data_IF_356511704744
#
_entry.id   IF_356511704744
#
_cell.length_a   1.000
_cell.length_b   1.000
_cell.length_c   1.000
_cell.angle_alpha   90.00
_cell.angle_beta   90.00
_cell.angle_gamma   90.00
#
_symmetry.space_group_name_H-M   'P 1'
#
loop_
_entity.id
_entity.type
_entity.pdbx_description
1 polymer ?
#
# COMPACT_ATOMS: atom_id res chain seq x y z
N UNK A 1 59.85 35.60 30.60
CA UNK A 1 58.80 35.61 29.08
C UNK A 1 58.47 34.76 28.65
N UNK A 2 57.37 33.76 29.27
CA UNK A 2 56.82 32.13 28.67
C UNK A 2 56.37 32.26 27.73
N UNK A 3 56.45 32.22 26.63
CA UNK A 3 55.50 31.82 25.24
C UNK A 3 55.12 30.84 25.44
N UNK A 4 53.38 30.63 25.44
CA UNK A 4 52.50 29.45 25.51
C UNK A 4 52.49 29.10 23.90
N UNK A 5 52.77 28.05 23.58
CA UNK A 5 52.49 27.32 22.02
C UNK A 5 51.14 26.70 22.19
N UNK A 6 50.14 27.16 21.79
CA UNK A 6 48.51 26.29 21.64
C UNK A 6 48.48 25.17 20.83
N UNK A 7 48.87 23.83 21.27
CA UNK A 7 48.52 23.26 20.63
C UNK A 7 46.86 22.75 20.02
N UNK A 8 46.31 23.08 19.07
CA UNK A 8 45.36 22.79 18.67
C UNK A 8 45.34 21.07 18.30
N UNK A 9 44.34 20.48 19.25
CA UNK A 9 43.68 19.00 19.34
C UNK A 9 42.92 19.27 18.22
N UNK A 10 43.35 18.59 17.11
CA UNK A 10 42.13 18.22 16.13
C UNK A 10 41.36 17.18 16.67
N UNK A 11 39.97 17.69 17.32
CA UNK A 11 38.74 16.37 17.31
C UNK A 11 38.77 15.70 16.04
N UNK A 12 39.06 14.87 15.84
CA UNK A 12 38.03 13.71 15.01
C UNK A 12 36.87 13.85 15.31
N UNK A 13 36.12 14.62 15.08
CA UNK A 13 34.05 14.59 14.78
C UNK A 13 34.48 13.20 14.25
N UNK A 14 34.41 12.39 15.11
CA UNK A 14 33.76 10.85 14.49
C UNK A 14 32.35 11.16 13.79
N UNK A 15 32.44 10.85 12.27
CA UNK A 15 31.47 11.22 11.38
C UNK A 15 30.44 9.55 11.53
N UNK A 16 29.72 9.99 12.53
CA UNK A 16 28.41 9.54 12.56
C UNK A 16 27.47 9.02 11.21
N UNK A 17 27.67 7.98 10.70
CA UNK A 17 27.29 7.83 9.90
C UNK A 17 25.72 7.53 10.52
N UNK A 18 24.38 8.93 10.36
CA UNK A 18 23.84 8.58 10.67
C UNK A 18 22.83 7.63 9.55
N UNK A 19 23.14 6.49 9.79
CA UNK A 19 22.41 5.76 9.28
C UNK A 19 21.09 5.91 8.88
N UNK A 20 20.52 6.35 7.97
CA UNK A 20 19.15 5.87 7.93
C UNK A 20 18.43 4.59 8.46
N UNK A 21 18.21 4.55 9.65
CA UNK A 21 17.43 3.07 10.22
C UNK A 21 15.57 2.90 9.22
N UNK A 22 16.11 2.47 8.21
CA UNK A 22 15.37 1.96 7.69
C UNK A 22 14.30 0.70 8.35
N UNK A 23 13.99 1.10 9.11
CA UNK A 23 12.81 0.40 10.06
C UNK A 23 12.22 -0.74 9.33
N UNK A 24 12.69 -1.82 9.96
CA UNK A 24 12.19 -3.43 8.59
C UNK A 24 10.87 -3.61 9.09
N UNK A 25 10.55 -4.33 7.56
CA UNK A 25 9.08 -4.28 7.26
C UNK A 25 8.86 -4.81 8.77
N UNK A 26 7.64 -4.61 9.42
CA UNK A 26 7.42 -5.87 10.60
C UNK A 26 6.05 -6.39 10.12
N UNK A 27 6.28 -7.74 9.91
CA UNK A 27 5.31 -9.09 9.62
C UNK A 27 4.48 -9.31 10.72
N UNK A 28 3.28 -9.95 10.13
CA UNK A 28 2.59 -10.52 11.36
C UNK A 28 1.98 -11.71 10.42
N UNK A 29 2.30 -13.14 10.48
CA UNK A 29 1.72 -14.24 10.16
C UNK A 29 0.07 -14.37 10.50
N UNK A 30 -1.00 -15.04 10.08
CA UNK A 30 -2.03 -15.54 10.90
C UNK A 30 -2.90 -16.40 9.79
N UNK A 31 -2.31 -17.51 11.20
CA UNK A 31 -3.50 -18.64 10.80
C UNK A 31 -4.58 -19.19 11.27
N UNK A 32 -5.64 -18.72 10.30
CA UNK A 32 -7.56 -18.92 10.05
C UNK A 32 -7.74 -20.50 10.18
N UNK A 33 -8.47 -21.27 11.59
CA UNK A 33 -9.01 -22.26 11.32
C UNK A 33 -9.61 -23.06 12.56
N UNK A 34 -9.26 -24.17 12.80
CA UNK A 34 -9.69 -25.05 13.45
C UNK A 34 -8.58 -26.12 14.25
N UNK A 35 -9.00 -26.45 15.59
CA UNK A 35 -7.26 -27.02 16.15
C UNK A 35 -8.19 -28.53 16.92
N UNK A 36 -9.04 -29.39 16.03
CA UNK A 36 -9.85 -30.56 16.29
C UNK A 36 -8.63 -32.00 15.79
N UNK A 37 -7.66 -31.25 15.53
CA UNK A 37 -6.70 -32.16 14.84
C UNK A 37 -7.77 -33.25 13.33
N UNK A 38 -8.89 -33.02 13.05
CA UNK A 38 -9.77 -33.56 12.23
C UNK A 38 -9.92 -32.86 11.61
N UNK A 39 -10.41 -31.90 11.49
CA UNK A 39 -10.51 -30.30 10.18
C UNK A 39 -9.27 -29.47 10.20
N UNK A 40 -8.42 -29.31 11.65
CA UNK A 40 -7.27 -28.32 11.59
C UNK A 40 -6.23 -28.84 12.60
N UNK A 41 -5.26 -28.25 12.67
CA UNK A 41 -3.74 -28.18 13.53
C UNK A 41 -3.94 -26.83 13.84
N UNK A 42 -3.15 -26.60 14.85
CA UNK A 42 -2.29 -25.27 15.29
C UNK A 42 -1.07 -25.04 14.45
N UNK A 43 -1.05 -24.03 14.00
CA UNK A 43 0.55 -23.74 13.37
C UNK A 43 1.69 -23.32 14.57
N UNK A 44 2.52 -24.77 14.27
CA UNK A 44 3.86 -24.42 15.50
C UNK A 44 3.94 -22.97 15.50
N UNK A 45 4.58 -22.19 16.50
CA UNK A 45 5.40 -20.60 16.72
C UNK A 45 6.32 -21.57 17.70
N UNK A 46 7.65 -21.07 17.48
CA UNK A 46 7.64 -21.13 15.63
C UNK A 46 7.60 -22.33 15.24
N UNK A 47 7.48 -21.93 13.40
CA UNK A 47 7.43 -23.04 12.83
C UNK A 47 8.77 -23.41 12.01
N UNK A 48 8.88 -24.21 11.31
CA UNK A 48 9.96 -24.71 10.60
C UNK A 48 11.13 -24.08 9.90
N UNK A 49 10.56 -22.34 9.57
CA UNK A 49 11.33 -21.20 8.92
C UNK A 49 11.65 -20.62 9.92
N UNK A 50 11.89 -20.77 10.96
CA UNK A 50 11.78 -20.04 12.78
C UNK A 50 10.53 -18.50 12.58
N UNK A 51 9.81 -18.89 11.88
CA UNK A 51 8.65 -17.81 11.88
C UNK A 51 7.56 -17.72 13.10
N UNK A 52 6.71 -17.09 13.74
CA UNK A 52 5.75 -17.26 14.89
C UNK A 52 4.85 -16.57 14.27
N UNK A 53 3.23 -17.85 14.14
CA UNK A 53 1.99 -17.26 13.65
C UNK A 53 0.80 -17.00 15.28
N UNK A 54 0.55 -15.92 14.64
CA UNK A 54 -1.14 -16.15 15.40
C UNK A 54 -2.23 -16.91 15.10
N UNK A 55 -2.34 -17.91 15.74
CA UNK A 55 -3.55 -18.79 15.67
C UNK A 55 -5.08 -18.19 15.98
N UNK A 56 -5.44 -17.86 15.13
CA UNK A 56 -7.38 -17.04 15.13
C UNK A 56 -7.93 -18.54 14.74
N UNK A 57 -8.53 -19.21 16.24
CA UNK A 57 -9.41 -20.60 16.23
C UNK A 57 -11.04 -20.15 16.48
N UNK A 58 -11.59 -20.58 15.60
CA UNK A 58 -12.99 -21.36 16.02
C UNK A 58 -14.19 -19.97 16.56
N UNK A 59 -14.84 -19.21 15.58
CA UNK A 59 -15.73 -18.52 15.71
C UNK A 59 -16.99 -18.87 17.00
N UNK A 60 -16.91 -18.55 18.02
CA UNK A 60 -18.85 -17.91 18.60
C UNK A 60 -18.32 -17.62 20.18
N UNK A 61 -18.30 -16.21 20.26
CA UNK A 61 -18.03 -16.16 21.99
C UNK A 61 -17.12 -15.15 22.15
N UNK A 62 -17.96 -13.83 22.25
CA UNK A 62 -17.10 -12.38 22.23
C UNK A 62 -16.71 -12.56 23.96
N UNK A 63 -15.45 -12.10 24.26
CA UNK A 63 -13.95 -11.44 23.96
C UNK A 63 -12.88 -11.75 23.97
N UNK A 64 -11.86 -11.80 23.30
CA UNK A 64 -10.91 -10.63 23.52
C UNK A 64 -10.04 -10.14 22.07
N UNK A 65 -10.30 -9.03 21.55
CA UNK A 65 -8.71 -8.93 20.26
C UNK A 65 -7.87 -9.46 20.67
N UNK A 66 -7.68 -10.77 19.71
CA UNK A 66 -6.56 -11.21 19.59
C UNK A 66 -5.03 -10.41 19.24
N UNK A 67 -4.11 -10.29 20.52
CA UNK A 67 -3.11 -9.44 19.95
C UNK A 67 -1.82 -10.20 19.11
N UNK A 68 -1.84 -9.43 18.20
CA UNK A 68 -0.58 -10.13 17.44
C UNK A 68 0.62 -9.79 17.73
N UNK A 69 1.65 -10.93 17.50
CA UNK A 69 2.90 -10.70 17.63
C UNK A 69 3.42 -10.96 16.33
N UNK A 70 4.29 -9.90 15.97
CA UNK A 70 5.41 -10.39 14.61
C UNK A 70 5.90 -11.96 14.44
N UNK A 71 6.06 -11.52 13.25
CA UNK A 71 7.28 -13.04 12.67
C UNK A 71 8.23 -13.73 13.94
N UNK A 72 8.64 -12.78 14.74
CA UNK A 72 9.87 -12.53 15.58
C UNK A 72 9.42 -12.62 16.93
N UNK A 73 7.95 -12.81 16.92
CA UNK A 73 7.22 -13.17 18.47
C UNK A 73 7.40 -12.02 19.21
N UNK A 74 7.72 -10.57 18.55
CA UNK A 74 7.43 -9.66 19.31
C UNK A 74 6.44 -8.48 19.20
N UNK A 75 5.66 -7.98 20.49
CA UNK A 75 4.60 -7.86 20.39
C UNK A 75 3.99 -6.62 19.54
N UNK A 76 3.07 -6.26 18.59
CA UNK A 76 2.81 -5.38 17.76
C UNK A 76 2.10 -4.02 18.34
N UNK A 77 1.27 -4.35 19.31
CA UNK A 77 -0.27 -3.72 19.85
C UNK A 77 -1.31 -3.98 18.84
N UNK A 78 -1.06 -4.02 17.56
CA UNK A 78 -2.13 -4.92 16.58
C UNK A 78 -3.23 -5.78 17.41
N UNK A 79 -4.39 -5.99 17.43
CA UNK A 79 -5.46 -6.73 17.65
C UNK A 79 -6.13 -7.21 16.30
N UNK A 80 -6.73 -8.31 16.35
CA UNK A 80 -7.86 -8.91 15.50
C UNK A 80 -9.16 -9.32 16.12
N UNK A 81 -10.30 -9.13 15.54
CA UNK A 81 -11.48 -8.90 15.91
C UNK A 81 -12.01 -9.90 14.94
N UNK A 82 -12.75 -11.01 15.67
CA UNK A 82 -13.75 -12.36 14.13
C UNK A 82 -14.95 -11.58 14.35
N UNK A 83 -15.78 -11.21 13.24
CA UNK A 83 -17.58 -10.94 13.00
C UNK A 83 -17.89 -12.16 12.63
N UNK A 84 -18.74 -11.70 12.72
CA UNK A 84 -20.15 -13.11 12.62
C UNK A 84 -20.10 -14.01 11.50
N UNK A 85 -20.83 -15.02 11.16
CA UNK A 85 -21.23 -15.74 9.71
C UNK A 85 -19.68 -16.47 9.34
N UNK A 86 -18.35 -16.21 9.65
CA UNK A 86 -17.63 -17.15 9.69
C UNK A 86 -17.79 -18.45 10.27
N UNK A 87 -17.67 -19.64 9.36
CA UNK A 87 -17.38 -20.76 9.46
C UNK A 87 -16.26 -21.96 9.16
N UNK A 88 -16.12 -22.93 9.71
CA UNK A 88 -14.52 -23.38 9.84
C UNK A 88 -14.54 -24.99 9.37
N UNK A 89 -13.36 -25.11 8.60
CA UNK A 89 -13.45 -26.87 7.78
C UNK A 89 -12.12 -26.86 7.74
N UNK A 90 -11.69 -28.44 7.21
CA UNK A 90 -9.70 -27.93 6.44
C UNK A 90 -9.80 -29.55 6.19
N UNK A 91 -8.71 -30.57 6.95
CA UNK A 91 -8.05 -31.21 6.51
C UNK A 91 -8.84 -31.95 6.12
N UNK A 92 -10.16 -32.66 6.38
CA UNK A 92 -11.74 -33.66 5.95
C UNK A 92 -12.26 -33.22 4.98
N UNK A 93 -12.19 -31.56 4.47
CA UNK A 93 -12.73 -31.35 3.46
C UNK A 93 -12.11 -30.40 2.34
N UNK A 94 -10.81 -30.70 1.94
CA UNK A 94 -10.32 -30.44 0.82
C UNK A 94 -9.04 -29.58 1.28
N UNK A 95 -8.96 -28.97 2.00
CA UNK A 95 -7.24 -28.20 2.70
C UNK A 95 -6.25 -28.71 1.87
N UNK A 96 -4.94 -27.26 1.50
CA UNK A 96 -3.95 -28.46 1.11
C UNK A 96 -3.05 -28.34 2.06
N UNK A 97 -3.22 -29.94 2.07
CA UNK A 97 -2.17 -30.64 2.92
C UNK A 97 -0.60 -30.77 2.76
N UNK A 98 -0.45 -30.38 1.44
CA UNK A 98 0.87 -30.56 1.08
C UNK A 98 1.32 -29.54 0.45
N UNK A 99 1.55 -28.26 1.08
CA UNK A 99 1.92 -26.58 0.46
C UNK A 99 3.69 -26.93 -0.41
N UNK A 100 4.19 -26.61 -0.89
CA UNK A 100 5.50 -26.54 -1.21
C UNK A 100 6.31 -25.30 -1.33
N UNK A 101 7.29 -25.23 -0.80
CA UNK A 101 8.18 -23.98 -0.74
C UNK A 101 8.05 -23.16 -2.68
N UNK A 102 8.67 -24.06 -3.48
CA UNK A 102 8.47 -24.01 -4.58
C UNK A 102 7.43 -23.18 -4.96
N UNK A 103 6.17 -23.44 -4.74
CA UNK A 103 4.91 -22.85 -5.47
C UNK A 103 4.81 -21.72 -4.05
N UNK A 104 4.32 -21.42 -3.23
CA UNK A 104 4.07 -20.35 -2.02
C UNK A 104 5.66 -20.18 -1.09
N UNK A 105 6.69 -20.39 -1.07
CA UNK A 105 7.78 -19.83 -0.42
C UNK A 105 7.65 -20.33 0.60
N UNK A 106 8.05 -18.96 1.84
CA UNK A 106 7.62 -19.25 3.71
C UNK A 106 6.19 -19.33 3.51
N UNK A 107 5.08 -19.38 3.22
CA UNK A 107 3.55 -19.72 3.20
C UNK A 107 3.77 -21.12 3.07
N UNK A 108 4.58 -21.85 2.92
CA UNK A 108 4.43 -23.30 2.58
C UNK A 108 4.48 -24.10 4.07
N UNK A 109 3.23 -23.92 4.71
CA UNK A 109 3.37 -24.96 5.87
C UNK A 109 2.40 -25.12 6.31
N UNK A 110 1.94 -26.53 6.22
CA UNK A 110 0.83 -27.14 6.09
C UNK A 110 -0.15 -26.88 7.53
N UNK A 111 0.21 -26.48 8.29
CA UNK A 111 -1.05 -26.42 9.24
C UNK A 111 -1.88 -24.67 8.66
N UNK A 112 -1.23 -24.22 8.26
CA UNK A 112 -1.58 -23.02 7.83
C UNK A 112 -2.59 -22.89 6.76
N UNK A 113 -2.15 -24.05 5.52
CA UNK A 113 -3.13 -23.72 4.19
C UNK A 113 -4.01 -25.09 4.44
N UNK A 114 -4.22 -26.42 5.67
CA UNK A 114 -4.89 -27.61 5.42
C UNK A 114 -6.17 -26.50 5.80
N UNK A 115 -6.48 -25.68 6.67
CA UNK A 115 -7.61 -25.21 7.52
C UNK A 115 -8.05 -23.81 6.81
N UNK A 116 -9.30 -23.50 7.26
CA UNK A 116 -9.61 -22.18 6.56
C UNK A 116 -10.94 -21.93 7.51
N UNK A 117 -10.72 -20.14 7.55
CA UNK A 117 -12.62 -19.68 7.59
C UNK A 117 -13.06 -19.43 6.17
N UNK A 118 -14.60 -19.79 6.49
CA UNK A 118 -15.23 -19.73 4.96
C UNK A 118 -16.73 -18.88 5.31
N UNK A 119 -17.31 -18.80 4.80
CA UNK A 119 -18.55 -17.94 4.05
C UNK A 119 -19.27 -18.73 3.17
N UNK A 120 -20.80 -18.84 3.84
CA UNK A 120 -21.96 -19.15 2.97
C UNK A 120 -22.84 -18.48 3.01
N UNK A 121 -23.97 -19.13 1.63
CA UNK A 121 -25.30 -18.64 2.10
C UNK A 121 -25.47 -17.38 1.10
N UNK A 122 -26.54 -16.48 1.45
CA UNK A 122 -26.79 -15.27 1.08
C UNK A 122 -27.30 -14.26 1.43
N UNK A 123 -27.73 -12.93 1.58
CA UNK A 123 -27.68 -11.37 2.19
C UNK A 123 -26.45 -11.64 3.30
N UNK A 124 -27.31 -11.36 4.69
CA UNK A 124 -26.47 -11.46 6.10
C UNK A 124 -25.50 -12.14 6.16
N UNK A 125 -25.47 -13.85 5.75
CA UNK A 125 -24.61 -14.83 6.20
C UNK A 125 -23.77 -15.02 5.31
N UNK A 126 -23.69 -14.55 3.76
CA UNK A 126 -22.85 -14.71 2.86
C UNK A 126 -21.61 -13.61 2.62
N UNK A 127 -21.24 -12.69 4.31
CA UNK A 127 -20.03 -12.40 4.56
C UNK A 127 -19.39 -12.57 5.86
N UNK A 128 -18.71 -12.58 6.12
CA UNK A 128 -17.42 -12.81 7.33
C UNK A 128 -16.76 -10.94 7.09
N UNK A 129 -16.55 -11.03 8.52
CA UNK A 129 -15.78 -9.69 9.27
C UNK A 129 -14.84 -10.17 9.68
N UNK A 130 -13.34 -9.45 9.59
CA UNK A 130 -12.47 -9.39 10.51
C UNK A 130 -12.10 -8.21 10.20
N UNK A 131 -11.76 -7.34 11.65
CA UNK A 131 -11.47 -6.23 12.14
C UNK A 131 -10.17 -5.54 12.75
N UNK A 132 -8.89 -5.54 11.95
CA UNK A 132 -7.46 -5.19 12.71
C UNK A 132 -7.90 -3.99 13.60
N UNK A 133 -7.13 -3.75 14.87
CA UNK A 133 -7.04 -2.83 14.99
C UNK A 133 -5.56 -2.45 16.18
N UNK A 134 -5.55 -1.23 16.60
CA UNK A 134 -4.58 -0.49 16.85
C UNK A 134 -3.49 -0.60 16.22
N UNK A 135 -4.22 0.06 15.08
CA UNK A 135 -3.22 0.49 13.94
C UNK A 135 -2.91 2.09 14.18
N UNK A 136 -1.78 2.29 14.12
CA UNK A 136 -1.28 3.60 13.52
C UNK A 136 -1.72 4.86 12.25
N UNK A 137 -2.16 5.58 11.99
CA UNK A 137 -2.35 6.38 11.24
C UNK A 137 -0.80 6.98 10.42
N UNK A 138 0.06 6.78 11.08
CA UNK A 138 1.47 6.84 10.71
C UNK A 138 1.77 6.03 9.81
N UNK A 139 1.54 4.90 9.65
CA UNK A 139 2.06 3.84 9.24
C UNK A 139 1.55 3.74 7.71
N UNK A 140 1.81 2.21 7.25
CA UNK A 140 0.61 1.57 6.18
C UNK A 140 0.89 0.43 6.62
N UNK A 141 -0.25 -0.26 5.08
CA UNK A 141 -0.35 -1.39 6.13
C UNK A 141 -0.97 -2.48 4.39
N UNK A 142 -0.21 -3.88 4.54
CA UNK A 142 -0.16 -4.23 3.17
C UNK A 142 -1.00 -5.80 3.84
N UNK A 143 -1.60 -6.14 2.73
CA UNK A 143 -2.56 -7.68 3.32
C UNK A 143 -1.73 -8.73 2.27
N UNK A 144 -1.45 -9.59 2.55
CA UNK A 144 -1.25 -10.85 1.64
C UNK A 144 -2.32 -11.95 2.24
N UNK A 145 -3.19 -12.77 1.67
CA UNK A 145 -4.05 -13.34 1.40
C UNK A 145 -3.99 -14.44 0.86
N UNK A 146 -4.22 -15.92 1.38
CA UNK A 146 -3.91 -16.77 0.06
C UNK A 146 -5.80 -17.69 0.79
N UNK A 147 -6.63 -18.23 0.12
CA UNK A 147 -8.16 -18.86 0.67
C UNK A 147 -7.23 -20.21 -0.70
N UNK A 148 -7.65 -21.21 -0.08
CA UNK A 148 -8.07 -22.75 -1.38
C UNK A 148 -8.84 -23.66 -0.62
N UNK A 149 -9.37 -24.53 -1.48
CA UNK A 149 -10.16 -25.62 -0.65
C UNK A 149 -10.29 -26.28 -1.89
N UNK A 150 -9.82 -27.97 -1.95
CA UNK A 150 -9.70 -28.67 -3.29
C UNK A 150 -11.19 -29.09 -3.51
N UNK A 151 -11.75 -29.17 -5.00
CA UNK A 151 -12.68 -29.58 -5.28
C UNK A 151 -13.14 -29.53 -7.39
N UNK A 152 -13.15 -30.38 -7.39
CA UNK A 152 -13.76 -30.18 -9.00
C UNK A 152 -15.33 -29.75 -8.84
N UNK A 153 -15.88 -29.57 -8.44
CA UNK A 153 -16.98 -30.13 -8.56
C UNK A 153 -17.59 -28.29 -9.41
N UNK A 154 -16.91 -27.24 -8.78
CA UNK A 154 -17.27 -25.82 -9.36
C UNK A 154 -16.42 -25.03 -9.06
N UNK A 155 -16.36 -23.59 -9.88
CA UNK A 155 -15.56 -22.65 -9.39
C UNK A 155 -15.45 -21.85 -8.38
N UNK A 156 -15.02 -21.62 -7.82
CA UNK A 156 -15.20 -20.49 -6.39
C UNK A 156 -14.10 -19.47 -6.49
N UNK A 157 -14.74 -18.28 -5.78
CA UNK A 157 -14.18 -17.47 -6.41
C UNK A 157 -13.76 -16.26 -5.11
N UNK A 158 -13.32 -15.78 -4.34
CA UNK A 158 -13.42 -15.13 -2.95
C UNK A 158 -13.02 -13.69 -3.38
N UNK A 159 -14.03 -12.85 -2.53
CA UNK A 159 -13.13 -11.47 -2.25
C UNK A 159 -12.76 -10.96 -1.56
N UNK A 160 -11.82 -10.18 -1.12
CA UNK A 160 -11.15 -9.62 0.06
C UNK A 160 -11.18 -8.37 0.36
N UNK A 161 -12.47 -7.73 0.52
CA UNK A 161 -12.01 -5.82 0.70
C UNK A 161 -11.85 -5.23 1.78
N UNK A 162 -11.03 -4.86 1.47
CA UNK A 162 -10.00 -4.12 2.79
C UNK A 162 -10.83 -2.41 3.39
N UNK A 163 -10.97 -2.24 3.91
CA UNK A 163 -11.57 -0.97 4.23
C UNK A 163 -11.32 -0.14 5.73
N UNK A 164 -10.04 0.87 5.20
CA UNK A 164 -9.38 1.91 6.27
C UNK A 164 -9.61 3.13 6.02
N UNK A 165 -9.05 4.24 6.08
CA UNK A 165 -9.27 5.29 5.14
C UNK A 165 -8.93 5.34 4.19
N UNK A 166 -8.81 4.61 3.37
CA UNK A 166 -8.90 3.92 1.69
C UNK A 166 -9.09 2.57 1.85
N UNK A 167 -9.46 2.29 0.58
CA UNK A 167 -10.38 0.82 0.37
C UNK A 167 -9.36 -0.10 -0.44
N UNK A 168 -9.19 -1.39 -0.11
CA UNK A 168 -8.50 -1.91 -1.41
C UNK A 168 -9.80 -3.09 -1.52
N UNK A 169 -10.02 -3.68 -2.46
CA UNK A 169 -10.52 -4.71 -3.10
C UNK A 169 -9.81 -5.55 -3.68
N UNK A 170 -9.22 -7.22 -3.64
CA UNK A 170 -8.65 -7.85 -3.95
C UNK A 170 -9.86 -9.66 -4.36
N UNK A 171 -9.60 -10.45 -5.09
CA UNK A 171 -9.83 -11.45 -5.89
C UNK A 171 -8.97 -12.68 -5.68
N UNK A 172 -9.60 -13.55 -5.61
CA UNK A 172 -8.77 -15.26 -5.80
C UNK A 172 -9.65 -16.33 -6.29
N UNK A 173 -9.83 -16.93 -6.95
CA UNK A 173 -9.97 -18.37 -7.32
C UNK A 173 -9.38 -19.33 -6.75
N UNK A 174 -10.14 -19.73 -5.36
CA UNK A 174 -9.84 -20.52 -4.57
C UNK A 174 -9.84 -21.91 -4.52
N UNK A 175 -10.59 -22.20 -5.76
CA UNK A 175 -11.46 -23.53 -5.81
C UNK A 175 -11.66 -23.97 -7.22
N UNK A 176 -11.26 -25.24 -7.97
CA UNK A 176 -11.71 -25.99 -9.24
C UNK A 176 -10.98 -26.20 -10.15
N UNK A 177 -10.99 -27.23 -10.81
CA UNK A 177 -10.40 -27.94 -12.57
C UNK A 177 -9.47 -26.73 -12.58
N UNK A 178 -7.73 -26.99 -12.43
CA UNK A 178 -7.11 -26.24 -12.66
C UNK A 178 -6.40 -25.14 -12.34
N UNK A 179 -7.20 -25.13 -10.97
CA UNK A 179 -6.63 -23.85 -10.53
C UNK A 179 -5.73 -23.58 -9.98
N UNK A 180 -4.91 -24.46 -9.40
CA UNK A 180 -3.91 -24.41 -8.95
C UNK A 180 -2.41 -25.07 -9.74
N UNK A 181 -1.18 -24.72 -9.75
CA UNK A 181 -0.13 -25.50 -10.38
C UNK A 181 -0.49 -26.88 -10.24
N UNK A 182 0.05 -27.40 -11.53
CA UNK A 182 0.13 -29.28 -11.36
C UNK A 182 -1.13 -29.23 -11.60
N UNK A 183 -2.25 -28.79 -11.96
CA UNK A 183 -3.42 -29.41 -12.04
C UNK A 183 -4.60 -29.48 -10.95
N UNK A 184 -3.80 -28.93 -10.11
CA UNK A 184 -4.36 -28.80 -8.48
C UNK A 184 -5.93 -28.14 -8.30
N UNK A 185 -6.72 -29.00 -8.44
CA UNK A 185 -8.27 -28.36 -8.00
C UNK A 185 -8.22 -27.48 -6.93
N UNK A 186 -7.51 -26.80 -6.53
CA UNK A 186 -7.58 -25.72 -5.55
C UNK A 186 -6.37 -24.69 -5.61
N UNK A 187 -6.18 -23.39 -4.77
CA UNK A 187 -5.36 -22.80 -4.80
C UNK A 187 -4.27 -23.64 -4.38
N UNK A 188 -2.80 -23.54 -4.89
CA UNK A 188 -1.74 -24.12 -4.41
C UNK A 188 -0.09 -23.21 -4.85
N UNK A 189 -0.27 -22.05 -5.46
CA UNK A 189 0.70 -21.24 -5.72
C UNK A 189 0.51 -19.72 -5.60
N UNK A 190 -1.09 -18.97 -5.51
CA UNK A 190 -0.56 -17.85 -5.85
C UNK A 190 -1.26 -16.88 -3.93
N UNK A 191 -0.87 -16.33 -3.81
CA UNK A 191 -0.82 -15.26 -2.33
C UNK A 191 -1.46 -14.22 -3.37
N UNK A 192 -2.47 -13.45 -2.91
CA UNK A 192 -2.69 -12.18 -3.40
C UNK A 192 -3.06 -11.16 -2.43
N UNK A 193 -1.96 -10.40 -2.84
CA UNK A 193 -2.17 -9.11 -2.46
C UNK A 193 -2.08 -7.58 -2.63
N UNK A 194 -3.16 -7.00 -1.48
CA UNK A 194 -3.42 -5.91 -1.35
C UNK A 194 -2.90 -4.74 -1.39
N UNK A 195 -3.34 -3.70 -2.45
CA UNK A 195 -3.05 -2.21 -2.22
C UNK A 195 -2.13 -1.53 -1.11
N UNK A 196 -1.41 -0.55 -1.05
CA UNK A 196 -1.41 0.21 0.30
C UNK A 196 -2.58 1.01 1.25
N UNK A 197 -2.97 0.42 2.05
CA UNK A 197 -4.02 0.95 3.19
C UNK A 197 -3.55 1.69 4.25
N UNK A 198 -4.33 2.90 4.71
CA UNK A 198 -4.03 3.62 5.73
C UNK A 198 -5.31 3.36 6.89
N UNK A 199 -4.77 3.18 7.79
CA UNK A 199 -6.22 2.79 9.13
C UNK A 199 -7.00 4.25 9.10
N UNK A 200 -8.32 3.76 9.81
CA UNK A 200 -9.39 4.71 9.50
C UNK A 200 -8.95 5.44 10.99
N UNK A 201 -10.26 6.18 11.41
CA UNK A 201 -10.24 7.44 12.08
C UNK A 201 -9.85 7.00 13.58
N UNK A 202 -10.17 5.69 13.56
CA UNK A 202 -10.60 4.66 14.92
C UNK A 202 -9.33 4.05 15.12
N UNK A 203 -8.46 3.80 13.85
CA UNK A 203 -7.37 3.21 14.14
C UNK A 203 -7.40 2.23 13.97
N UNK A 204 -7.85 1.29 12.87
CA UNK A 204 -8.35 0.33 12.33
C UNK A 204 -8.05 -0.25 10.25
N UNK A 205 -8.77 -1.37 10.34
CA UNK A 205 -8.85 -2.00 9.03
C UNK A 205 -9.63 -2.96 9.11
N UNK A 206 -10.89 -2.67 8.69
CA UNK A 206 -11.89 -4.15 7.98
C UNK A 206 -11.50 -4.92 7.46
N UNK A 207 -11.27 -6.40 7.01
CA UNK A 207 -11.13 -7.07 5.77
C UNK A 207 -13.13 -7.43 5.78
N UNK A 208 -13.73 -7.14 4.65
CA UNK A 208 -15.26 -8.28 4.24
C UNK A 208 -14.90 -9.54 3.16
N UNK A 209 -14.96 -10.68 3.93
CA UNK A 209 -14.49 -11.95 2.90
C UNK A 209 -16.18 -11.94 2.74
N UNK A 210 -16.19 -12.34 1.17
CA UNK A 210 -17.47 -12.43 0.05
C UNK A 210 -17.21 -13.42 -0.62
N UNK A 211 -18.28 -13.96 -1.53
CA UNK A 211 -17.80 -14.79 -2.64
C UNK A 211 -18.58 -14.31 -4.10
N UNK A 212 -17.58 -14.33 -5.08
CA UNK A 212 -17.58 -13.69 -6.59
C UNK A 212 -18.20 -14.44 -7.12
N UNK A 213 -18.05 -16.04 -7.05
CA UNK A 213 -18.02 -16.63 -8.08
C UNK A 213 -18.48 -18.01 -6.87
N UNK A 214 -19.08 -19.38 -7.00
CA UNK A 214 -19.96 -20.35 -6.34
C UNK A 214 -20.51 -20.27 -5.05
N UNK A 215 -20.26 -21.21 -4.42
CA UNK A 215 -21.19 -21.05 -3.25
C UNK A 215 -20.53 -20.68 -2.07
N UNK A 216 -19.02 -20.64 -2.06
CA UNK A 216 -18.45 -20.08 -0.62
C UNK A 216 -16.97 -19.42 -1.16
N UNK A 217 -16.83 -18.50 -0.26
CA UNK A 217 -15.31 -18.17 0.15
C UNK A 217 -14.38 -18.50 1.37
N UNK A 218 -13.42 -18.41 0.87
CA UNK A 218 -11.86 -18.88 1.76
C UNK A 218 -11.28 -17.92 2.47
N UNK A 219 -10.46 -18.08 3.54
CA UNK A 219 -9.19 -17.77 4.32
C UNK A 219 -8.91 -19.03 5.09
N UNK A 220 -7.14 -19.13 4.64
CA UNK A 220 -7.05 -19.58 4.86
C UNK A 220 -5.30 -19.25 5.78
N UNK A 221 -4.99 -18.87 5.46
CA UNK A 221 -3.72 -17.50 6.18
C UNK A 221 -4.09 -16.15 5.10
N UNK A 222 -3.36 -15.29 6.15
CA UNK A 222 -3.06 -13.97 5.51
C UNK A 222 -1.57 -13.38 6.39
N UNK A 223 -0.61 -12.89 5.61
CA UNK A 223 0.23 -11.80 6.05
C UNK A 223 -0.14 -10.60 6.26
N UNK A 224 0.28 -9.65 7.37
CA UNK A 224 0.17 -8.17 7.41
C UNK A 224 1.26 -7.61 7.77
N UNK A 225 1.46 -7.05 6.29
CA UNK A 225 3.03 -6.12 6.82
C UNK A 225 2.39 -4.58 7.16
N UNK A 226 3.21 -4.37 8.19
CA UNK A 226 3.37 -3.27 9.15
C UNK A 226 5.26 -2.53 8.18
N UNK A 227 4.34 -1.49 6.81
CA UNK A 227 5.15 -1.08 5.90
C UNK A 227 5.42 0.42 6.84
N UNK A 228 6.63 0.98 7.41
CA UNK A 228 6.95 2.01 8.12
C UNK A 228 6.32 2.77 7.34
N UNK A 229 4.97 3.75 7.71
CA UNK A 229 5.31 5.13 6.82
C UNK A 229 6.53 5.82 7.33
N UNK A 230 6.78 6.69 6.50
CA UNK A 230 7.98 7.24 6.72
C UNK A 230 7.90 8.17 8.14
N UNK A 231 8.56 8.03 9.27
CA UNK A 231 8.30 8.69 10.61
C UNK A 231 8.33 9.56 10.29
N UNK A 232 6.87 10.35 10.47
CA UNK A 232 6.42 11.95 10.38
C UNK A 232 5.71 12.04 11.92
N UNK A 233 6.51 11.98 12.82
CA UNK A 233 5.84 12.64 14.47
C UNK A 233 5.51 14.18 13.80
N UNK A 234 5.76 14.48 13.13
CA UNK A 234 4.70 16.22 12.12
C UNK A 234 3.82 15.44 11.62
N UNK A 235 2.44 15.82 11.26
CA UNK A 235 2.16 15.42 10.53
C UNK A 235 2.26 16.20 9.11
N UNK A 236 1.55 15.74 8.31
CA UNK A 236 2.28 15.60 6.86
C UNK A 236 1.59 17.57 6.46
N UNK A 237 2.39 18.37 6.29
CA UNK A 237 1.83 19.91 6.65
C UNK A 237 1.18 20.22 5.18
N UNK A 238 0.42 20.31 4.56
CA UNK A 238 -0.32 20.58 3.24
C UNK A 238 -0.24 21.60 3.21
N UNK A 239 0.48 22.51 2.27
CA UNK A 239 0.18 23.52 1.57
C UNK A 239 -0.63 23.13 0.22
N UNK A 240 -1.98 24.02 0.41
CA UNK A 240 -3.01 23.54 -0.47
C UNK A 240 -2.36 24.56 -1.61
N UNK A 241 -2.15 24.11 -2.65
CA UNK A 241 -1.69 24.92 -3.82
C UNK A 241 -3.08 25.93 -4.48
N UNK A 242 -3.00 26.78 -4.08
CA UNK A 242 -4.45 27.44 -4.57
C UNK A 242 -4.79 27.28 -6.59
N UNK A 243 -5.33 26.14 -6.60
CA UNK A 243 -5.68 25.79 -7.83
C UNK A 243 -7.00 26.82 -8.56
N UNK A 244 -7.56 27.74 -7.87
CA UNK A 244 -9.01 28.21 -7.82
C UNK A 244 -8.99 28.14 -9.72
N UNK A 245 -7.73 28.51 -10.36
CA UNK A 245 -7.28 28.99 -11.52
C UNK A 245 -8.08 27.78 -12.73
N UNK A 246 -7.63 26.51 -12.55
CA UNK A 246 -8.21 25.08 -13.25
C UNK A 246 -9.76 25.32 -12.82
N UNK A 247 -10.26 25.37 -11.49
CA UNK A 247 -11.50 25.14 -11.11
C UNK A 247 -12.55 26.29 -11.84
N UNK A 248 -11.83 27.62 -11.53
CA UNK A 248 -12.54 28.48 -12.73
C UNK A 248 -12.73 28.96 -14.23
N UNK A 249 -11.96 27.78 -14.41
CA UNK A 249 -12.02 27.81 -15.95
C UNK A 249 -10.62 28.55 -16.84
N UNK A 250 -9.86 28.99 -15.78
CA UNK A 250 -8.87 30.11 -16.38
C UNK A 250 -7.48 29.50 -15.88
N UNK A 251 -6.36 30.38 -15.80
CA UNK A 251 -5.02 30.33 -15.37
C UNK A 251 -4.88 31.33 -14.13
N UNK A 252 -5.74 31.74 -13.51
CA UNK A 252 -5.75 32.87 -12.61
C UNK A 252 -4.21 31.98 -11.37
N UNK A 253 -3.37 32.11 -10.69
CA UNK A 253 -2.34 31.83 -10.06
C UNK A 253 -1.19 31.13 -10.61
N UNK A 254 -1.23 31.15 -12.33
CA UNK A 254 -0.22 29.60 -12.67
C UNK A 254 0.13 31.38 -14.02
N UNK A 255 1.34 30.63 -14.04
CA UNK A 255 2.08 31.79 -14.89
C UNK A 255 2.86 30.30 -16.32
N UNK A 256 2.69 30.56 -16.94
CA UNK A 256 2.90 30.16 -17.93
C UNK A 256 3.97 30.35 -18.44
N UNK A 257 5.42 29.89 -18.52
CA UNK A 257 6.61 29.68 -18.69
C UNK A 257 6.90 28.93 -19.96
N UNK A 258 7.95 29.74 -21.30
CA UNK A 258 8.51 29.14 -22.52
C UNK A 258 7.14 28.92 -23.14
N UNK A 259 7.46 28.12 -24.07
CA UNK A 259 6.16 28.01 -25.82
C UNK A 259 6.04 28.80 -26.62
N UNK A 260 5.02 28.42 -27.14
CA UNK A 260 4.50 29.69 -28.05
C UNK A 260 3.13 29.90 -27.45
N UNK A 261 2.94 31.08 -27.95
CA UNK A 261 1.54 31.97 -27.29
C UNK A 261 0.23 31.17 -27.81
N UNK A 262 -0.82 31.00 -26.62
CA UNK A 262 -1.89 30.28 -26.59
C UNK A 262 -1.44 28.73 -26.31
N UNK A 263 -0.25 28.01 -25.81
CA UNK A 263 0.45 27.17 -25.49
C UNK A 263 -0.34 26.44 -24.43
N UNK A 264 -1.04 27.12 -23.54
CA UNK A 264 -1.30 26.76 -22.42
C UNK A 264 -3.26 26.95 -22.61
N UNK A 265 -4.43 26.16 -22.25
CA UNK A 265 -5.29 26.26 -22.00
C UNK A 265 -5.99 25.76 -20.89
N UNK A 266 -7.24 25.79 -20.35
CA UNK A 266 -8.06 25.41 -19.22
C UNK A 266 -9.34 24.68 -19.82
N UNK A 267 -9.70 23.60 -19.78
CA UNK A 267 -10.70 22.94 -20.57
C UNK A 267 -11.65 21.87 -20.05
N UNK A 268 -12.35 21.26 -20.00
CA UNK A 268 -13.59 20.66 -19.01
C UNK A 268 -12.93 19.14 -19.18
N UNK A 269 -13.01 18.64 -20.53
CA UNK A 269 -12.64 17.33 -20.97
C UNK A 269 -11.40 17.09 -22.25
N UNK A 270 -10.12 16.51 -21.56
CA UNK A 270 -10.34 15.52 -20.24
C UNK A 270 -9.95 16.08 -19.66
N UNK A 271 -10.49 15.89 -18.12
CA UNK A 271 -9.90 16.12 -16.52
C UNK A 271 -9.75 14.99 -15.83
N UNK A 272 -9.27 15.00 -14.49
CA UNK A 272 -8.74 13.88 -13.70
C UNK A 272 -10.45 14.12 -12.52
N UNK A 273 -10.08 14.79 -11.81
CA UNK A 273 -11.28 14.73 -10.40
C UNK A 273 -11.22 16.38 -10.72
N UNK A 274 -12.44 17.60 -9.98
CA UNK A 274 -13.01 18.91 -10.36
C UNK A 274 -13.48 19.13 -11.80
N UNK A 275 -13.35 20.07 -11.67
CA UNK A 275 -14.38 20.42 -13.35
C UNK A 275 -13.51 20.96 -14.78
N UNK A 276 -12.09 21.06 -14.11
CA UNK A 276 -11.32 20.95 -15.46
C UNK A 276 -9.94 20.98 -14.90
N UNK A 277 -9.02 20.81 -16.57
CA UNK A 277 -7.91 20.39 -16.48
C UNK A 277 -7.09 21.73 -17.60
N UNK A 278 -5.80 21.48 -17.07
CA UNK A 278 -4.80 22.25 -18.14
C UNK A 278 -4.34 21.38 -18.79
N UNK A 279 -4.48 22.01 -20.44
CA UNK A 279 -4.06 21.90 -21.53
C UNK A 279 -2.52 22.18 -22.25
N UNK A 280 -1.20 21.75 -22.05
CA UNK A 280 0.04 22.35 -22.86
C UNK A 280 -0.25 21.84 -24.04
N UNK A 281 0.30 22.75 -24.98
CA UNK A 281 0.38 22.25 -26.53
C UNK A 281 1.61 23.60 -26.98
N UNK A 282 2.08 22.61 -28.03
CA UNK A 282 3.56 23.72 -28.86
C UNK A 282 4.59 23.27 -29.07
N UNK A 283 5.59 23.56 -29.80
CA UNK A 283 6.66 22.78 -30.50
C UNK A 283 7.88 23.18 -29.49
N UNK A 284 7.85 23.89 -28.25
CA UNK A 284 8.71 24.18 -27.83
C UNK A 284 8.42 24.06 -26.23
N UNK A 285 9.60 23.46 -25.21
CA UNK A 285 9.52 23.57 -23.87
C UNK A 285 8.44 24.64 -22.91
N UNK A 286 7.33 23.92 -22.59
CA UNK A 286 6.76 25.05 -21.96
C UNK A 286 6.37 24.16 -20.37
N UNK A 287 6.36 25.37 -19.55
CA UNK A 287 5.80 25.00 -18.02
C UNK A 287 4.45 25.69 -17.42
N UNK A 288 3.92 25.27 -16.65
CA UNK A 288 3.10 25.92 -15.43
C UNK A 288 3.38 25.89 -14.37
N UNK A 289 3.63 27.02 -14.25
CA UNK A 289 4.43 27.49 -12.55
C UNK A 289 3.47 28.02 -11.55
N UNK A 290 3.87 27.09 -10.39
CA UNK A 290 2.98 28.45 -9.33
C UNK A 290 3.98 28.34 -8.15
N UNK A 291 4.06 29.81 -7.77
CA UNK A 291 5.35 29.93 -6.88
C UNK A 291 4.15 30.03 -5.23
N UNK A 292 4.87 29.70 -4.56
CA UNK A 292 3.90 29.45 -3.00
C UNK A 292 4.93 29.80 -1.57
N UNK A 293 4.60 30.65 -0.73
CA UNK A 293 5.01 30.51 0.24
C UNK A 293 4.67 29.95 1.43
N UNK A 294 6.16 28.76 1.94
CA UNK A 294 5.50 28.55 3.17
C UNK A 294 6.04 28.74 4.26
N UNK A 295 5.84 27.77 5.60
CA UNK A 295 6.16 27.95 6.43
C UNK A 295 7.04 26.94 6.49
N UNK A 296 8.73 27.14 7.19
CA UNK A 296 9.51 25.96 7.26
C UNK A 296 8.86 25.99 8.81
N UNK A 297 8.73 24.59 9.38
CA UNK A 297 8.07 23.72 10.14
C UNK A 297 9.67 22.97 10.79
N UNK A 298 10.23 23.50 11.72
CA UNK A 298 11.00 22.16 12.10
C UNK A 298 10.80 20.81 12.85
N UNK A 299 11.79 19.89 12.00
CA UNK A 299 11.75 18.92 11.57
C UNK A 299 10.95 18.06 10.67
N UNK A 300 10.46 19.01 9.63
CA UNK A 300 9.97 18.42 8.48
C UNK A 300 11.31 18.59 7.08
N UNK A 301 12.37 17.69 6.98
CA UNK A 301 13.03 17.57 5.98
C UNK A 301 12.79 17.13 4.79
N UNK A 302 11.20 17.01 4.27
CA UNK A 302 11.25 16.79 2.87
C UNK A 302 9.31 17.12 2.38
N UNK A 303 9.74 17.80 1.28
CA UNK A 303 8.69 18.25 0.30
C UNK A 303 8.46 17.12 -0.47
N UNK A 304 7.01 16.81 -0.82
CA UNK A 304 6.57 16.29 -2.04
C UNK A 304 5.27 17.19 -2.82
N UNK A 305 5.63 17.46 -4.05
CA UNK A 305 4.92 17.57 -5.10
C UNK A 305 3.84 16.68 -5.80
N UNK A 306 2.64 16.47 -5.75
CA UNK A 306 1.78 15.30 -6.86
C UNK A 306 1.18 15.93 -7.31
N UNK A 307 0.79 15.32 -8.69
CA UNK A 307 0.09 15.65 -9.78
C UNK A 307 -0.01 14.43 -10.65
N UNK A 308 -0.97 14.73 -11.25
CA UNK A 308 -1.55 14.07 -12.27
C UNK A 308 -2.01 14.18 -13.87
N UNK A 309 -1.11 13.72 -14.60
CA UNK A 309 -0.74 13.75 -15.77
C UNK A 309 -1.66 12.79 -16.76
N UNK A 310 -1.98 13.40 -18.11
CA UNK A 310 -2.75 12.46 -18.89
C UNK A 310 -1.42 12.20 -20.48
N UNK A 311 -1.64 11.19 -21.08
CA UNK A 311 -0.94 11.37 -22.18
C UNK A 311 -2.53 11.19 -23.58
N UNK A 312 -2.87 12.31 -24.11
CA UNK A 312 -4.00 12.58 -24.18
C UNK A 312 -4.26 12.03 -25.89
N UNK A 313 -3.39 10.95 -26.34
CA UNK A 313 -3.20 10.65 -27.48
C UNK A 313 -2.03 10.23 -28.07
N UNK A 314 -1.90 9.12 -28.90
CA UNK A 314 -0.46 8.93 -29.39
C UNK A 314 0.61 9.60 -30.17
N UNK A 315 -0.35 10.73 -31.01
CA UNK A 315 0.41 12.25 -31.12
C UNK A 315 0.61 13.27 -30.61
N UNK A 316 0.29 12.87 -28.91
CA UNK A 316 0.19 14.04 -27.94
C UNK A 316 1.42 14.33 -27.79
N UNK A 317 2.61 13.62 -27.46
CA UNK A 317 4.03 13.48 -26.99
C UNK A 317 4.31 12.49 -27.82
N UNK A 318 5.90 13.16 -29.00
CA UNK A 318 6.21 12.61 -30.04
C UNK A 318 7.65 12.21 -29.50
N UNK A 319 8.65 11.25 -30.34
CA UNK A 319 9.88 11.14 -30.18
C UNK A 319 9.99 10.72 -28.35
N UNK A 320 11.28 12.52 -28.24
CA UNK A 320 11.99 12.10 -26.85
C UNK A 320 10.96 13.07 -26.36
N UNK A 321 10.34 13.74 -26.66
CA UNK A 321 9.19 14.78 -25.55
C UNK A 321 8.76 14.12 -24.52
N UNK A 322 8.68 14.57 -23.42
CA UNK A 322 8.41 14.07 -21.77
C UNK A 322 7.96 14.97 -21.03
N UNK A 323 6.80 14.72 -20.47
CA UNK A 323 6.02 16.12 -19.06
C UNK A 323 6.93 15.20 -17.97
N UNK A 324 6.72 16.32 -17.08
CA UNK A 324 7.16 15.94 -15.64
C UNK A 324 6.77 17.00 -14.28
N UNK A 325 6.52 16.58 -12.90
CA UNK A 325 6.39 17.58 -12.16
C UNK A 325 7.83 17.97 -11.89
N UNK A 326 8.21 19.17 -11.75
CA UNK A 326 9.14 20.26 -11.11
C UNK A 326 8.82 20.40 -9.53
N UNK A 327 10.07 20.10 -8.88
CA UNK A 327 9.38 21.35 -7.44
C UNK A 327 10.86 21.67 -7.14
N UNK A 328 10.63 23.34 -6.95
CA UNK A 328 11.85 24.02 -6.90
C UNK A 328 11.70 24.55 -5.51
N UNK A 329 12.72 24.76 -4.96
CA UNK A 329 13.39 25.36 -3.45
C UNK A 329 14.17 26.47 -3.97
N UNK A 330 13.58 27.51 -2.76
CA UNK A 330 14.05 28.90 -2.65
C UNK A 330 14.17 29.26 -1.38
N UNK A 331 15.45 29.99 -1.16
CA UNK A 331 15.49 30.68 0.05
C UNK A 331 14.88 32.09 0.21
N UNK A 332 14.83 32.42 1.44
CA UNK A 332 14.31 33.68 1.79
C UNK A 332 14.06 35.12 0.71
N UNK A 333 15.81 34.71 0.18
CA UNK A 333 16.37 35.67 -0.46
C UNK A 333 15.85 35.65 -1.91
N UNK A 334 15.45 34.43 -2.45
CA UNK A 334 15.11 34.00 -4.03
C UNK A 334 16.03 32.97 -4.60
N UNK A 335 16.88 32.46 -3.84
CA UNK A 335 18.18 31.86 -4.19
C UNK A 335 17.60 30.50 -4.59
N UNK A 336 17.93 29.41 -5.59
CA UNK A 336 17.57 28.67 -5.85
C UNK A 336 18.23 27.69 -5.29
N UNK A 337 17.60 26.95 -3.76
CA UNK A 337 18.03 25.91 -2.76
C UNK A 337 17.92 24.46 -3.66
N UNK A 338 17.20 23.77 -3.84
CA UNK A 338 17.21 22.49 -4.93
C UNK A 338 16.10 22.24 -5.95
N UNK A 339 16.48 21.64 -6.87
CA UNK A 339 15.52 21.34 -7.80
C UNK A 339 15.51 19.28 -7.96
N UNK A 340 13.95 19.18 -7.94
CA UNK A 340 13.45 18.00 -7.90
C UNK A 340 12.77 17.32 -9.16
N UNK A 341 12.90 16.37 -9.64
CA UNK A 341 11.66 16.15 -10.86
C UNK A 341 11.34 14.82 -10.53
N UNK A 342 10.11 14.30 -10.76
CA UNK A 342 9.35 13.57 -11.19
C UNK A 342 10.29 12.36 -11.71
N UNK A 343 9.33 11.19 -11.96
CA UNK A 343 9.79 10.65 -13.76
C UNK A 343 8.45 11.13 -14.47
N UNK A 344 8.52 10.75 -15.48
CA UNK A 344 7.73 11.51 -16.67
C UNK A 344 7.12 10.44 -17.11
N UNK A 345 5.96 11.55 -18.09
CA UNK A 345 5.15 10.89 -18.86
C UNK A 345 5.77 11.12 -20.11
N UNK A 346 5.89 10.28 -21.24
CA UNK A 346 6.50 9.91 -22.59
C UNK A 346 5.62 9.46 -23.37
N UNK A 347 6.10 9.54 -24.69
CA UNK A 347 5.62 9.32 -25.75
C UNK A 347 5.10 7.53 -25.86
N UNK A 348 5.88 6.90 -25.15
CA UNK A 348 5.67 5.29 -24.54
C UNK A 348 4.55 5.15 -23.57
N UNK A 349 3.83 6.55 -22.56
CA UNK A 349 2.91 6.05 -21.80
C UNK A 349 1.31 5.78 -22.37
N UNK A 350 0.99 5.05 -21.80
CA UNK A 350 -0.38 4.46 -22.14
C UNK A 350 -1.42 5.74 -22.43
N UNK A 351 -1.95 6.16 -23.53
CA UNK A 351 -2.77 7.20 -23.78
C UNK A 351 -4.29 6.65 -22.92
N UNK A 352 -4.87 8.26 -22.73
CA UNK A 352 -6.57 8.14 -21.96
C UNK A 352 -6.00 7.67 -21.03
N UNK A 353 -5.00 7.44 -20.23
CA UNK A 353 -4.81 6.77 -18.58
C UNK A 353 -4.35 8.03 -17.52
N UNK A 354 -4.75 8.42 -16.82
CA UNK A 354 -4.17 9.19 -15.74
C UNK A 354 -3.17 9.10 -14.87
N UNK A 355 -1.92 9.09 -15.36
CA UNK A 355 -0.80 8.76 -14.60
C UNK A 355 -0.58 9.67 -13.01
N UNK A 356 -0.40 9.23 -11.98
CA UNK A 356 -0.14 10.31 -11.10
C UNK A 356 1.72 10.39 -10.84
N UNK A 357 2.01 11.55 -11.10
CA UNK A 357 3.54 11.75 -10.82
C UNK A 357 3.94 12.10 -9.68
N UNK A 358 4.93 11.64 -8.99
CA UNK A 358 5.69 12.47 -7.62
C UNK A 358 6.81 13.20 -7.39
N UNK A 359 7.35 14.22 -7.16
CA UNK A 359 8.73 14.69 -7.24
C UNK A 359 8.58 15.18 -5.45
N UNK A 360 10.19 14.56 -4.99
CA UNK A 360 10.66 14.35 -3.83
C UNK A 360 11.47 15.24 -3.44
N UNK A 361 11.39 16.09 -2.65
CA UNK A 361 13.04 16.46 -2.11
C UNK A 361 13.55 15.41 -0.96
N UNK A 362 14.64 14.78 -1.21
CA UNK A 362 15.35 14.34 -0.37
C UNK A 362 16.16 15.03 1.21
N UNK A 363 16.73 14.43 1.93
CA UNK A 363 16.92 15.04 3.00
C UNK A 363 18.24 15.73 3.16
N UNK A 364 18.86 16.21 2.07
CA UNK A 364 20.31 16.22 1.45
C UNK A 364 20.07 17.53 0.71
N UNK A 365 19.30 18.71 1.05
CA UNK A 365 19.15 19.68 0.27
C UNK A 365 18.91 21.07 0.49
N UNK A 366 19.04 21.08 1.75
CA UNK A 366 18.90 22.20 2.66
C UNK A 366 20.15 22.99 3.41
#
# INVERSE_FOLDING_TARGET
MRRKILLLALAALGFSQAQAQTTAVRSMLVDFGVNDVTNGNVTPSPDANGSYWNNVLNNTGVTDTFRLVDKQNQATGVKVKVGANFLTNGIATGGLLAPTAALLGEYAVATATQDYFFVQGTGSTSLGTLRFSGLSASRRYVFHVFGSRQTTAEIRTSQYKFTGANVSTITQTTTGTNVGANGYAGNNNTITKSDTLTADAAGGITLELSKIAGMYAYLNLLRMDIVPGRASTTPPVYYTFQNPGFELGNLTYWTTVGGSTGGTTVGQVPKHSGSFAAKLTGTNSLSLEQRISYQFTSGVGTYRLNGWFLNAATSALSGVQSAHLELLFYSSTNALLGRFLSDSVRASTPTDTWVRLSSVMGQGGA
#
